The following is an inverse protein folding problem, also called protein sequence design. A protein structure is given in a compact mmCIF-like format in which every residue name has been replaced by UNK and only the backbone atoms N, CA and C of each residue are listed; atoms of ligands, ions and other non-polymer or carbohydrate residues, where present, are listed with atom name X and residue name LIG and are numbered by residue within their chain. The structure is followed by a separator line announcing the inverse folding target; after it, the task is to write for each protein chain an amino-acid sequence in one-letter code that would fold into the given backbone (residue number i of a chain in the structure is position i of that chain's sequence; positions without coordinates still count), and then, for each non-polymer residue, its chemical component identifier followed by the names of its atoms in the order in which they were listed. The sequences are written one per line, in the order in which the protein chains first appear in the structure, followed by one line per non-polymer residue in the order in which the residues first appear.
data_IF_842321410818
#
_entry.id   IF_842321410818
#
_cell.length_a   1.000
_cell.length_b   1.000
_cell.length_c   1.000
_cell.angle_alpha   90.00
_cell.angle_beta   90.00
_cell.angle_gamma   90.00
#
_symmetry.space_group_name_H-M   'P 1'
#
loop_
_entity.id
_entity.type
_entity.pdbx_description
1 polymer ?
#
# COMPACT_ATOMS: atom_id res chain seq x y z
N UNK A 1 36.41 10.29 3.84
CA UNK A 1 35.26 9.91 4.43
C UNK A 1 34.65 8.73 4.47
N UNK A 2 35.01 8.07 6.13
CA UNK A 2 34.43 6.43 6.21
C UNK A 2 32.73 6.28 5.51
N UNK A 3 32.27 5.50 5.29
CA UNK A 3 30.89 5.80 5.20
C UNK A 3 30.34 5.29 6.63
N UNK A 4 29.48 5.65 7.43
CA UNK A 4 28.89 4.77 8.56
C UNK A 4 28.40 3.74 8.49
N UNK A 5 28.76 3.06 8.92
CA UNK A 5 28.00 1.95 9.56
C UNK A 5 26.53 1.57 9.29
N UNK A 6 26.49 0.36 8.54
CA UNK A 6 24.73 0.11 8.92
C UNK A 6 24.54 -0.14 10.23
N UNK A 7 23.36 -0.10 11.03
CA UNK A 7 23.06 -0.37 11.93
C UNK A 7 22.92 -1.91 12.71
N UNK A 8 23.98 -2.40 13.14
CA UNK A 8 23.70 -3.88 13.24
C UNK A 8 22.25 -4.36 13.84
N UNK A 9 21.39 -5.26 12.42
CA UNK A 9 19.69 -5.81 12.79
C UNK A 9 20.04 -6.73 14.13
N UNK A 10 19.55 -6.74 15.12
CA UNK A 10 19.93 -7.49 16.13
C UNK A 10 19.56 -8.68 15.78
N UNK A 11 19.69 -9.99 16.25
CA UNK A 11 19.33 -11.40 15.63
C UNK A 11 18.36 -11.49 15.61
N UNK A 12 17.31 -12.25 15.12
CA UNK A 12 15.93 -12.68 15.01
C UNK A 12 15.46 -13.21 16.17
N UNK A 13 14.30 -13.08 17.08
CA UNK A 13 13.81 -13.66 18.02
C UNK A 13 13.32 -14.84 17.55
N UNK A 14 13.89 -15.87 18.55
CA UNK A 14 13.24 -17.28 18.26
C UNK A 14 11.39 -17.43 18.38
N UNK A 15 10.85 -18.55 17.88
CA UNK A 15 9.47 -18.37 17.76
C UNK A 15 8.91 -18.22 18.93
N UNK A 16 9.54 -19.06 20.01
CA UNK A 16 8.88 -19.01 21.26
C UNK A 16 8.81 -17.91 21.66
N UNK A 17 9.97 -16.46 21.69
CA UNK A 17 9.99 -15.40 22.17
C UNK A 17 8.93 -14.20 21.73
N UNK A 18 8.26 -14.65 19.89
CA UNK A 18 7.52 -13.74 19.51
C UNK A 18 6.04 -14.33 19.53
N UNK A 19 5.69 -15.55 19.55
CA UNK A 19 4.32 -15.84 19.42
C UNK A 19 3.54 -14.84 20.95
N UNK A 20 4.37 -15.07 22.07
CA UNK A 20 3.21 -14.09 23.00
C UNK A 20 3.01 -12.49 22.91
N UNK A 21 4.51 -12.22 22.12
CA UNK A 21 4.16 -10.21 21.90
C UNK A 21 3.37 -10.80 20.77
N UNK A 22 2.90 -11.43 19.50
CA UNK A 22 1.90 -11.13 18.89
C UNK A 22 0.51 -11.37 19.47
N UNK A 23 0.22 -12.27 20.50
CA UNK A 23 -0.82 -12.11 21.11
C UNK A 23 -1.21 -11.24 21.91
N UNK A 24 -0.54 -10.46 22.07
CA UNK A 24 -1.02 -8.92 22.73
C UNK A 24 -1.18 -8.32 21.90
N UNK A 25 -0.85 -7.95 20.52
CA UNK A 25 -1.67 -7.03 19.93
C UNK A 25 -3.22 -7.18 19.74
N UNK A 26 -4.09 -8.32 19.89
CA UNK A 26 -5.01 -8.17 19.75
C UNK A 26 -6.05 -7.08 21.11
N UNK A 27 -5.27 -6.69 21.66
CA UNK A 27 -5.48 -5.71 22.95
C UNK A 27 -4.74 -4.42 22.85
N UNK A 28 -4.18 -4.07 21.51
CA UNK A 28 -3.80 -2.72 21.57
C UNK A 28 -4.69 -2.20 20.19
N UNK A 29 -5.02 -0.92 20.74
CA UNK A 29 -6.09 -0.18 19.81
C UNK A 29 -4.27 0.82 18.98
N UNK A 30 -4.47 0.80 18.08
CA UNK A 30 -3.45 2.22 17.18
C UNK A 30 -4.05 2.74 16.11
N UNK A 31 -3.36 4.21 15.97
CA UNK A 31 -4.15 4.99 15.41
C UNK A 31 -2.76 5.17 14.33
N UNK A 32 -2.82 5.23 13.41
CA UNK A 32 -2.14 5.49 12.07
C UNK A 32 -2.31 7.07 11.60
N UNK A 33 -1.29 7.89 11.56
CA UNK A 33 -1.52 8.96 11.13
C UNK A 33 -0.80 9.49 10.11
N UNK A 34 -0.72 9.88 8.67
CA UNK A 34 0.07 9.81 7.39
C UNK A 34 -1.15 9.89 6.52
N UNK A 35 -0.20 9.45 4.85
CA UNK A 35 -0.36 9.92 4.08
C UNK A 35 -1.29 8.58 3.40
N UNK A 36 -2.55 8.81 3.17
CA UNK A 36 -2.80 7.47 2.09
C UNK A 36 -2.89 7.78 0.52
N UNK A 37 -2.48 6.69 -0.02
CA UNK A 37 -2.03 6.41 -1.37
C UNK A 37 -2.80 4.96 -1.91
N UNK A 38 -3.23 4.78 -2.90
CA UNK A 38 -3.68 4.08 -3.63
C UNK A 38 -2.61 2.69 -4.56
N UNK A 39 -1.83 1.91 -3.83
CA UNK A 39 -1.41 1.51 -4.95
C UNK A 39 -1.80 0.28 -5.94
N UNK A 40 -2.27 0.68 -7.22
CA UNK A 40 -2.62 0.08 -8.45
C UNK A 40 -1.60 -0.49 -9.09
N UNK A 41 -1.70 -1.49 -9.58
CA UNK A 41 -1.56 -3.04 -10.15
C UNK A 41 -1.78 -3.20 -11.72
N UNK A 42 -1.50 -2.99 -12.54
CA UNK A 42 -1.70 -3.25 -14.16
C UNK A 42 -0.86 -4.79 -14.17
N UNK A 43 -1.20 -5.93 -14.41
CA UNK A 43 -0.69 -6.39 -14.69
C UNK A 43 -1.35 -7.27 -15.96
N UNK A 44 -0.40 -7.37 -17.00
CA UNK A 44 -0.26 -7.76 -18.67
C UNK A 44 0.86 -8.31 -19.09
N UNK A 45 0.78 -8.91 -20.34
CA UNK A 45 1.84 -9.65 -20.97
C UNK A 45 2.05 -8.61 -22.20
N UNK A 46 3.28 -8.14 -22.38
CA UNK A 46 4.01 -8.01 -23.83
C UNK A 46 3.97 -8.55 -24.74
N UNK A 47 3.24 -8.33 -25.86
CA UNK A 47 3.03 -8.94 -26.97
C UNK A 47 3.81 -8.18 -28.47
N UNK A 48 3.88 -6.95 -28.50
CA UNK A 48 4.59 -6.25 -29.34
C UNK A 48 5.62 -4.84 -28.88
N UNK A 49 6.08 -4.72 -29.54
CA UNK A 49 6.84 -3.28 -29.81
C UNK A 49 5.89 -2.15 -30.06
N UNK A 50 5.35 -0.85 -29.86
CA UNK A 50 4.72 0.15 -30.61
C UNK A 50 5.49 0.11 -31.90
N UNK A 51 4.52 0.86 -33.12
CA UNK A 51 5.48 1.17 -34.34
C UNK A 51 5.29 2.48 -33.85
N UNK A 52 4.84 3.32 -33.07
CA UNK A 52 4.67 4.99 -33.17
C UNK A 52 6.43 5.11 -32.53
N UNK A 53 6.64 4.43 -31.32
CA UNK A 53 7.86 4.45 -30.62
C UNK A 53 8.58 3.12 -30.20
N UNK A 54 9.93 2.92 -29.91
CA UNK A 54 10.14 2.03 -29.01
C UNK A 54 10.15 1.75 -27.55
N UNK A 55 8.68 1.39 -27.56
CA UNK A 55 8.38 1.37 -25.98
C UNK A 55 7.39 -0.11 -26.42
N UNK A 56 7.33 -1.15 -25.30
CA UNK A 56 6.40 -2.06 -25.24
C UNK A 56 4.87 -2.14 -25.57
N UNK A 57 4.13 -2.14 -26.06
CA UNK A 57 2.83 -2.86 -25.74
C UNK A 57 2.61 -3.41 -24.75
N UNK A 58 1.42 -3.23 -23.66
CA UNK A 58 1.62 -4.33 -22.36
C UNK A 58 -0.15 -4.03 -22.53
N UNK A 59 -0.31 -5.50 -22.97
CA UNK A 59 -1.80 -5.96 -22.62
C UNK A 59 -2.00 -6.50 -21.28
N UNK A 60 -2.97 -5.30 -20.82
CA UNK A 60 -3.56 -6.06 -19.93
C UNK A 60 -4.24 -7.08 -19.07
N UNK A 61 -4.33 -7.86 -18.81
CA UNK A 61 -5.24 -9.28 -18.26
C UNK A 61 -5.73 -9.03 -16.89
N UNK A 62 -5.00 -7.78 -15.53
CA UNK A 62 -5.59 -7.70 -14.66
C UNK A 62 -5.04 -6.75 -13.54
N UNK A 63 -6.32 -6.69 -13.27
CA UNK A 63 -6.16 -5.09 -12.32
C UNK A 63 -6.34 -5.58 -10.63
N UNK A 64 -5.47 -5.19 -10.13
CA UNK A 64 -5.63 -4.68 -8.39
C UNK A 64 -5.36 -3.59 -7.74
N UNK A 65 -5.98 -3.52 -6.78
CA UNK A 65 -5.85 -2.48 -5.86
C UNK A 65 -5.48 -2.52 -4.22
N UNK A 66 -4.51 -1.63 -3.54
CA UNK A 66 -4.15 -2.04 -2.28
C UNK A 66 -3.55 -0.83 -1.77
N UNK A 67 -3.84 -0.59 -0.26
CA UNK A 67 -3.77 0.81 0.32
C UNK A 67 -2.38 0.80 0.32
N UNK A 68 -1.88 1.77 0.09
CA UNK A 68 -0.42 2.31 0.31
C UNK A 68 -0.32 3.19 1.80
N UNK A 69 1.03 3.55 1.43
CA UNK A 69 1.71 4.73 2.71
C UNK A 69 0.76 4.36 3.80
N UNK A 70 0.40 5.03 4.77
CA UNK A 70 -0.24 4.90 5.49
C UNK A 70 -1.81 3.54 5.55
N UNK A 71 -2.39 3.59 4.76
CA UNK A 71 -2.80 2.72 4.65
C UNK A 71 -2.53 0.75 4.81
N UNK A 72 -1.34 1.15 3.89
CA UNK A 72 -0.33 -0.42 3.80
C UNK A 72 -0.26 -0.57 5.34
N UNK A 73 0.56 0.74 6.43
CA UNK A 73 0.94 0.33 7.33
C UNK A 73 -0.28 -0.50 8.42
N UNK A 74 -1.78 0.54 8.02
CA UNK A 74 -2.44 0.31 8.76
C UNK A 74 -3.07 -1.72 8.78
N UNK A 75 -3.34 -1.90 7.66
CA UNK A 75 -3.56 -3.21 7.15
C UNK A 75 -2.41 -4.28 7.67
N UNK A 76 -1.32 -4.03 8.02
CA UNK A 76 -0.22 -5.25 8.57
C UNK A 76 -0.69 -4.99 10.02
N UNK A 77 -0.82 -3.71 10.41
CA UNK A 77 -1.39 -3.77 12.18
C UNK A 77 -2.65 -4.51 12.37
N UNK A 78 -3.69 -4.44 11.61
CA UNK A 78 -5.00 -5.27 11.96
C UNK A 78 -4.43 -6.46 11.69
N UNK A 79 -3.77 -7.18 10.65
CA UNK A 79 -3.15 -8.47 10.41
C UNK A 79 -2.58 -8.98 11.64
N UNK A 80 -1.89 -8.28 12.63
CA UNK A 80 -1.29 -8.68 13.92
C UNK A 80 -2.84 -9.04 14.58
N UNK A 81 -3.66 -8.53 14.77
CA UNK A 81 -5.16 -8.57 15.27
C UNK A 81 -5.84 -7.01 16.43
N UNK A 82 -4.68 -6.81 16.09
CA UNK A 82 -4.90 -5.04 16.95
C UNK A 82 -6.15 -4.06 16.59
N UNK A 83 -6.73 -3.28 17.35
CA UNK A 83 -7.78 -2.30 16.84
C UNK A 83 -7.09 -1.01 16.50
N UNK A 84 -7.23 -0.79 14.99
CA UNK A 84 -6.65 0.12 14.39
C UNK A 84 -7.16 1.51 13.48
N UNK A 85 -7.06 2.17 13.78
CA UNK A 85 -7.63 3.67 13.38
C UNK A 85 -6.93 4.20 12.15
N UNK A 86 -7.74 5.30 11.44
CA UNK A 86 -6.42 6.03 10.33
C UNK A 86 -7.11 7.25 10.21
N UNK A 87 -6.11 8.22 10.48
CA UNK A 87 -5.79 9.76 10.00
C UNK A 87 -5.32 9.82 8.74
N UNK A 88 -5.69 10.24 7.95
CA UNK A 88 -5.19 10.99 6.54
C UNK A 88 -6.04 11.40 5.75
N UNK A 89 -6.10 11.81 4.74
CA UNK A 89 -6.74 12.72 3.51
C UNK A 89 -6.55 12.08 2.09
N UNK A 90 -8.07 11.74 1.89
CA UNK A 90 -7.62 11.26 0.28
C UNK A 90 -9.08 12.45 -0.73
N UNK A 91 -9.12 12.22 -1.46
CA UNK A 91 -9.64 12.95 -2.83
C UNK A 91 -11.36 12.62 -2.70
N UNK A 92 -11.91 13.11 -3.01
CA UNK A 92 -13.76 13.14 -3.76
C UNK A 92 -13.41 12.05 -5.35
N UNK A 93 -12.74 11.27 -5.15
CA UNK A 93 -12.22 10.64 -6.49
C UNK A 93 -12.33 8.99 -6.33
N UNK A 94 -12.44 8.13 -7.36
CA UNK A 94 -12.60 6.84 -7.30
C UNK A 94 -11.63 5.81 -6.91
N UNK A 95 -10.33 6.97 -6.57
CA UNK A 95 -9.20 5.87 -6.15
C UNK A 95 -9.54 6.36 -4.79
N UNK A 96 -9.69 6.97 -3.54
CA UNK A 96 -10.21 7.65 -2.38
C UNK A 96 -11.44 6.58 -1.88
N UNK A 97 -12.17 6.73 -2.76
CA UNK A 97 -13.31 5.64 -2.66
C UNK A 97 -13.04 4.31 -2.55
N UNK A 98 -12.33 3.79 -3.53
CA UNK A 98 -11.87 2.52 -3.06
C UNK A 98 -11.15 2.51 -1.95
N UNK A 99 -9.86 3.13 -1.80
CA UNK A 99 -8.74 2.74 -0.48
C UNK A 99 -9.69 2.96 0.64
N UNK A 100 -10.80 3.86 0.69
CA UNK A 100 -11.64 3.32 2.03
C UNK A 100 -12.30 2.68 1.78
N UNK A 101 -12.87 2.26 1.35
CA UNK A 101 -13.37 0.84 1.34
C UNK A 101 -12.97 -0.26 1.10
N UNK A 102 -11.70 -0.43 1.09
CA UNK A 102 -10.66 -1.23 1.52
C UNK A 102 -10.41 -1.55 2.72
N UNK A 103 -10.09 -0.26 3.40
CA UNK A 103 -9.84 0.15 4.82
C UNK A 103 -10.99 -0.86 5.30
N UNK A 104 -12.27 -0.15 5.12
CA UNK A 104 -13.29 -0.82 5.90
C UNK A 104 -13.53 -2.29 5.54
N UNK A 105 -13.05 -2.81 4.86
CA UNK A 105 -13.49 -4.35 4.14
C UNK A 105 -12.58 -5.19 5.03
N UNK A 106 -11.22 -4.21 5.57
CA UNK A 106 -10.55 -5.10 6.57
C UNK A 106 -10.95 -4.69 7.87
N UNK A 107 -12.04 -3.60 8.30
CA UNK A 107 -12.26 -3.65 9.90
C UNK A 107 -11.27 -2.57 10.27
N UNK A 108 -10.52 -1.78 9.31
CA UNK A 108 -9.79 -0.67 10.17
C UNK A 108 -10.67 0.42 10.19
N UNK A 109 -10.82 1.40 11.45
CA UNK A 109 -11.52 2.79 11.76
C UNK A 109 -11.80 3.75 10.74
N UNK A 110 -11.89 4.29 9.89
CA UNK A 110 -11.66 5.20 8.39
C UNK A 110 -12.56 6.53 9.34
N UNK A 111 -13.51 6.71 9.86
CA UNK A 111 -14.39 7.81 10.51
C UNK A 111 -13.22 9.25 10.71
N UNK A 112 -11.99 8.90 10.74
CA UNK A 112 -10.83 10.13 10.65
C UNK A 112 -10.29 10.28 9.46
N UNK A 113 -10.80 10.02 8.42
CA UNK A 113 -10.50 10.22 6.76
C UNK A 113 -10.42 11.11 6.79
N UNK A 114 -10.63 12.36 6.31
CA UNK A 114 -10.80 13.62 5.83
C UNK A 114 -10.84 13.25 4.23
N UNK A 115 -11.93 14.00 3.30
CA UNK A 115 -12.11 14.22 2.20
C UNK A 115 -11.82 15.42 1.47
N UNK A 116 -11.08 15.86 0.43
CA UNK A 116 -11.02 17.04 -0.07
C UNK A 116 -10.84 17.50 -1.31
N UNK A 117 -11.73 17.65 -1.97
CA UNK A 117 -12.36 17.81 -2.96
C UNK A 117 -11.50 18.64 -4.19
N UNK A 118 -10.42 19.12 -3.46
CA UNK A 118 -9.48 19.99 -4.56
C UNK A 118 -8.75 19.86 -4.86
N UNK A 119 -8.08 18.50 -4.04
CA UNK A 119 -6.99 17.42 -4.58
C UNK A 119 -7.64 15.88 -5.13
N UNK A 120 -6.49 15.41 -5.83
CA UNK A 120 -6.78 13.97 -5.95
C UNK A 120 -6.41 13.23 -4.97
N UNK A 121 -6.53 11.93 -4.94
CA UNK A 121 -5.74 10.87 -4.00
C UNK A 121 -4.64 10.46 -4.67
N UNK A 122 -3.56 10.41 -3.99
CA UNK A 122 -2.56 9.85 -4.53
C UNK A 122 -2.29 8.84 -4.92
N UNK A 123 -2.01 7.85 -6.28
CA UNK A 123 -2.37 6.56 -6.41
C UNK A 123 -1.09 6.60 -7.34
N UNK A 124 -0.81 5.50 -7.12
CA UNK A 124 0.52 4.64 -7.29
C UNK A 124 0.60 3.59 -8.47
N UNK A 125 0.14 3.83 -9.89
CA UNK A 125 0.04 2.67 -10.58
C UNK A 125 1.37 2.15 -11.42
N UNK A 126 1.48 0.71 -11.39
CA UNK A 126 2.73 -0.08 -11.52
C UNK A 126 2.35 -1.13 -12.54
N UNK A 127 2.61 -0.98 -13.81
CA UNK A 127 2.49 -1.84 -14.94
C UNK A 127 3.40 -2.79 -14.81
N UNK A 128 3.16 -4.27 -15.20
CA UNK A 128 4.29 -5.08 -14.32
C UNK A 128 3.46 -6.14 -15.82
N UNK A 129 4.83 -6.56 -16.66
CA UNK A 129 4.70 -7.78 -17.60
C UNK A 129 5.71 -8.64 -17.38
N UNK A 130 5.83 -9.71 -17.55
CA UNK A 130 6.36 -10.62 -17.43
C UNK A 130 7.58 -11.02 -16.11
N UNK A 131 6.70 -10.50 -14.78
CA UNK A 131 7.46 -10.26 -13.83
C UNK A 131 8.16 -9.34 -13.41
N UNK A 132 8.43 -8.50 -14.61
CA UNK A 132 9.57 -7.05 -14.70
C UNK A 132 7.92 -5.70 -14.09
N UNK A 133 8.80 -5.20 -14.02
CA UNK A 133 7.88 -3.21 -13.68
C UNK A 133 8.32 -2.57 -14.88
N UNK A 134 7.37 -2.68 -16.14
CA UNK A 134 7.87 -1.68 -16.87
C UNK A 134 7.70 -0.78 -16.93
N UNK A 135 6.52 -0.23 -16.44
CA UNK A 135 6.35 1.88 -16.17
C UNK A 135 5.68 1.90 -14.80
N UNK A 136 6.16 2.84 -13.99
CA UNK A 136 5.26 3.46 -13.08
C UNK A 136 4.92 4.97 -13.23
N UNK A 137 3.85 5.22 -12.87
CA UNK A 137 2.57 6.12 -13.28
C UNK A 137 2.57 6.47 -11.46
N UNK A 138 2.73 7.97 -11.34
CA UNK A 138 2.29 8.64 -10.05
C UNK A 138 1.30 9.58 -10.37
N UNK A 139 -0.01 9.48 -9.58
CA UNK A 139 -1.12 10.63 -9.76
C UNK A 139 -1.64 10.93 -8.59
#
# INVERSE_FOLDING_TARGET
MAKPSAPAFRAVPSSRKLLPLLKRFSQKRILVIGDLMLDHFLRGKVGRISPEAPVPVVCITQESYVPGGAGNVAANIISLGAEVSVVGLVGTDEAGFKLVADLKNRGIETSFILRDGERPTTEKVRIIAEHQQVVRYDR
#
